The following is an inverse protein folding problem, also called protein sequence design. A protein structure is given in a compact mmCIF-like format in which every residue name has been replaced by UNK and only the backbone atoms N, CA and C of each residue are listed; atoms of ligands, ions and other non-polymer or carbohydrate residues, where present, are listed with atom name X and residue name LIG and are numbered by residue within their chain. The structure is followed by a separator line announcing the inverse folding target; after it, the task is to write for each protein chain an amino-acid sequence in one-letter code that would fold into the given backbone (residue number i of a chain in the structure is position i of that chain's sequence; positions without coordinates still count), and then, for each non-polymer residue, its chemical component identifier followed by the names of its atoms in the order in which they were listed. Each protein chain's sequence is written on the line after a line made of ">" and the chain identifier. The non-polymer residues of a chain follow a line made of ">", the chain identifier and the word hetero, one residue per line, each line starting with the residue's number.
data_IF_922191180121
#
_entry.id   IF_922191180121
#
_cell.length_a   1.000
_cell.length_b   1.000
_cell.length_c   1.000
_cell.angle_alpha   90.00
_cell.angle_beta   90.00
_cell.angle_gamma   90.00
#
_symmetry.space_group_name_H-M   'P 1'
#
loop_
_entity.id
_entity.type
_entity.pdbx_description
1 polymer ?
#
# COMPACT_ATOMS: atom_id res chain seq x y z
N UNK A 1 20.39 9.30 -0.18
CA UNK A 1 20.98 10.50 0.03
C UNK A 1 21.23 11.03 1.07
N UNK A 2 21.05 10.45 1.94
CA UNK A 2 21.60 10.48 3.32
C UNK A 2 22.65 11.21 4.47
N UNK A 3 23.89 9.99 3.64
CA UNK A 3 25.41 10.34 4.17
C UNK A 3 25.93 11.39 4.48
N UNK A 4 25.76 12.39 3.66
CA UNK A 4 26.42 13.80 3.34
C UNK A 4 25.55 14.77 5.15
N UNK A 5 24.49 14.49 4.65
CA UNK A 5 23.87 15.24 5.96
C UNK A 5 24.08 14.77 7.27
N UNK A 6 24.35 13.51 7.08
CA UNK A 6 24.52 12.55 8.75
C UNK A 6 25.43 12.93 9.51
N UNK A 7 26.59 13.14 8.45
CA UNK A 7 28.19 13.37 8.88
C UNK A 7 27.93 14.86 9.60
N UNK A 8 27.10 15.87 9.53
CA UNK A 8 26.79 17.13 9.79
C UNK A 8 26.29 17.20 11.44
N UNK A 9 25.64 15.85 11.68
CA UNK A 9 25.24 15.63 12.85
C UNK A 9 25.94 15.46 13.99
N UNK A 10 25.58 16.48 15.67
CA UNK A 10 26.48 15.95 16.33
C UNK A 10 25.98 14.71 17.23
N UNK A 11 26.62 14.15 18.00
CA UNK A 11 26.39 12.87 18.65
C UNK A 11 24.99 12.77 19.27
N UNK A 12 24.79 13.67 20.07
CA UNK A 12 23.24 13.84 20.85
C UNK A 12 22.29 14.13 19.57
N UNK A 13 22.53 14.67 18.58
CA UNK A 13 21.22 14.73 17.50
C UNK A 13 21.23 13.23 16.81
N UNK A 14 23.01 12.53 16.64
CA UNK A 14 22.65 11.12 16.03
C UNK A 14 21.46 10.09 17.06
N UNK A 15 21.89 10.57 18.68
CA UNK A 15 20.99 9.43 19.53
C UNK A 15 19.39 9.80 19.22
N UNK A 16 19.06 11.57 19.33
CA UNK A 16 17.83 12.14 18.88
C UNK A 16 17.03 11.26 17.72
N UNK A 17 18.08 11.47 16.29
CA UNK A 17 17.92 11.11 15.15
C UNK A 17 17.40 9.13 15.10
N UNK A 18 18.26 8.14 16.05
CA UNK A 18 18.07 6.96 15.82
C UNK A 18 16.46 6.81 16.95
N UNK A 19 16.67 7.41 17.70
CA UNK A 19 15.29 7.41 19.24
C UNK A 19 13.60 8.09 17.77
N UNK A 20 13.82 9.37 17.36
CA UNK A 20 12.77 8.87 15.84
C UNK A 20 12.73 7.65 15.39
N UNK A 21 13.85 7.49 14.46
CA UNK A 21 13.50 6.11 13.50
C UNK A 21 12.99 5.19 14.27
N UNK A 22 13.52 4.54 15.33
CA UNK A 22 13.04 3.60 16.01
C UNK A 22 11.20 4.04 16.21
N UNK A 23 10.55 5.00 16.83
CA UNK A 23 9.49 5.14 16.41
C UNK A 23 8.67 5.20 15.38
N UNK A 24 9.30 4.88 14.41
CA UNK A 24 8.85 6.15 13.51
C UNK A 24 9.28 4.43 11.86
N UNK A 25 9.78 3.33 12.53
CA UNK A 25 9.84 1.50 12.17
C UNK A 25 8.67 1.37 11.80
N UNK A 26 8.15 1.32 10.46
CA UNK A 26 7.09 0.40 9.73
C UNK A 26 7.59 -0.80 9.26
N UNK A 27 6.97 -1.87 10.15
CA UNK A 27 7.37 -3.34 9.38
C UNK A 27 6.96 -4.04 8.07
N UNK A 28 8.11 -4.44 7.75
CA UNK A 28 7.79 -5.49 6.62
C UNK A 28 7.05 -6.24 6.45
N UNK A 29 7.26 -7.38 7.81
CA UNK A 29 6.14 -8.46 7.87
C UNK A 29 4.51 -8.29 8.49
N UNK A 30 4.53 -6.86 8.77
CA UNK A 30 3.22 -6.84 8.95
C UNK A 30 2.83 -6.11 8.04
N UNK A 31 3.34 -5.70 6.92
CA UNK A 31 2.71 -4.68 5.75
C UNK A 31 2.24 -6.38 4.87
N UNK A 32 3.29 -7.31 5.10
CA UNK A 32 2.70 -9.12 4.52
C UNK A 32 1.20 -9.46 4.93
N UNK A 33 1.52 -9.61 6.38
CA UNK A 33 0.46 -9.62 7.35
C UNK A 33 -1.03 -8.87 6.39
N UNK A 34 -1.07 -7.60 6.60
CA UNK A 34 -2.16 -6.44 6.10
C UNK A 34 -2.33 -6.82 4.51
N UNK A 35 -1.06 -6.86 3.64
CA UNK A 35 -1.28 -7.50 1.97
C UNK A 35 -2.40 -8.93 2.23
N UNK A 36 -2.32 -10.05 3.10
CA UNK A 36 -2.78 -11.65 2.84
C UNK A 36 -4.09 -10.88 3.53
N UNK A 37 -4.82 -10.32 4.43
CA UNK A 37 -5.77 -10.16 5.11
C UNK A 37 -7.00 -9.22 4.31
N UNK A 38 -6.39 -7.90 3.62
CA UNK A 38 -6.64 -6.87 3.05
C UNK A 38 -6.22 -6.61 1.77
N UNK A 39 -5.20 -7.51 0.70
CA UNK A 39 -4.66 -7.12 -0.09
C UNK A 39 -5.98 -7.15 -1.51
N UNK A 40 -7.54 -7.71 -1.62
CA UNK A 40 -8.59 -7.12 -2.27
C UNK A 40 -8.98 -5.60 -2.22
N UNK A 41 -8.90 -5.05 -0.51
CA UNK A 41 -9.22 -4.10 -0.01
C UNK A 41 -7.75 -2.96 -0.20
N UNK A 42 -6.71 -3.18 -0.55
CA UNK A 42 -5.66 -2.28 -0.41
C UNK A 42 -5.07 -1.75 0.45
N UNK A 43 -5.78 -2.13 1.93
CA UNK A 43 -4.85 -1.88 3.24
C UNK A 43 -3.47 -1.47 3.35
N UNK A 44 -2.72 -2.76 2.95
CA UNK A 44 -1.20 -2.82 3.04
C UNK A 44 -0.65 -1.16 2.23
N UNK A 45 -1.34 -0.74 0.97
CA UNK A 45 -0.64 0.21 0.10
C UNK A 45 -1.14 1.74 1.39
N UNK A 46 -2.16 1.84 2.33
CA UNK A 46 -2.57 2.51 3.04
C UNK A 46 -1.21 2.75 4.46
N UNK A 47 -1.24 1.65 4.94
CA UNK A 47 -0.19 1.31 6.03
C UNK A 47 1.17 1.89 5.49
N UNK A 48 1.73 1.36 4.15
CA UNK A 48 2.86 2.11 3.81
C UNK A 48 3.35 3.95 3.09
N UNK A 49 1.83 4.39 3.55
CA UNK A 49 1.77 5.98 3.15
C UNK A 49 1.22 6.12 1.77
N UNK A 50 1.05 5.11 1.08
CA UNK A 50 0.76 5.34 -0.55
C UNK A 50 -0.89 5.81 -0.60
N UNK A 51 -1.53 6.53 -0.11
CA UNK A 51 -2.61 6.49 -0.30
C UNK A 51 -3.24 6.68 -1.27
N UNK A 52 -2.56 7.42 -2.62
CA UNK A 52 -3.46 7.34 -3.54
C UNK A 52 -3.58 5.89 -4.14
N UNK A 53 -2.79 5.12 -4.13
CA UNK A 53 -2.78 3.80 -4.60
C UNK A 53 -3.57 3.13 -3.38
N UNK A 54 -3.85 3.27 -2.18
CA UNK A 54 -4.48 2.54 -1.58
C UNK A 54 -6.14 3.23 -2.03
N UNK A 55 -6.36 3.98 -2.46
CA UNK A 55 -8.06 4.43 -2.94
C UNK A 55 -8.37 3.08 -4.08
N UNK A 56 -7.33 3.82 -4.89
CA UNK A 56 -7.26 3.02 -6.77
C UNK A 56 -7.70 1.61 -6.34
N UNK A 57 -7.07 0.74 -5.35
CA UNK A 57 -7.47 -0.98 -4.62
C UNK A 57 -8.55 -0.70 -4.09
N UNK A 58 -8.64 0.01 -3.14
CA UNK A 58 -9.98 0.25 -2.79
C UNK A 58 -11.54 0.72 -2.99
N UNK A 59 -11.11 1.20 -4.30
CA UNK A 59 -12.27 1.79 -5.49
C UNK A 59 -12.21 0.45 -6.52
N UNK A 60 -11.10 -0.18 -6.94
CA UNK A 60 -11.42 -1.34 -7.97
C UNK A 60 -11.75 -2.72 -7.19
N UNK A 61 -11.45 -2.60 -5.68
CA UNK A 61 -12.00 -4.22 -4.98
C UNK A 61 -13.43 -4.09 -4.66
N UNK A 62 -14.00 -3.07 -4.34
CA UNK A 62 -15.53 -2.86 -4.20
C UNK A 62 -16.18 -2.77 -5.15
N UNK A 63 -16.20 -2.30 -6.27
CA UNK A 63 -16.23 -2.55 -7.63
C UNK A 63 -16.67 -3.72 -8.49
N UNK A 64 -14.88 -4.19 -8.24
CA UNK A 64 -14.96 -5.58 -8.67
C UNK A 64 -16.04 -6.78 -7.99
N UNK A 65 -16.13 -7.04 -6.53
CA UNK A 65 -17.08 -7.97 -5.65
C UNK A 65 -18.22 -7.38 -5.76
N UNK A 66 -18.35 -5.90 -6.29
CA UNK A 66 -19.90 -5.70 -6.50
C UNK A 66 -20.44 -6.24 -7.50
N UNK A 67 -19.39 -6.05 -8.73
CA UNK A 67 -19.58 -6.87 -10.15
C UNK A 67 -20.11 -8.22 -10.52
N UNK A 68 -19.11 -8.68 -9.20
CA UNK A 68 -18.98 -10.28 -9.24
C UNK A 68 -20.72 -10.85 -8.26
N UNK A 69 -21.14 -10.15 -7.53
CA UNK A 69 -21.97 -10.20 -6.70
C UNK A 69 -23.30 -10.36 -7.60
N UNK A 70 -23.53 -8.54 -8.28
CA UNK A 70 -24.29 -8.89 -9.13
C UNK A 70 -24.45 -9.90 -10.22
N UNK A 71 -23.52 -10.09 -11.25
CA UNK A 71 -23.30 -11.40 -12.24
C UNK A 71 -23.65 -12.69 -11.48
N UNK A 72 -23.31 -12.68 -10.51
CA UNK A 72 -23.44 -14.58 -9.89
C UNK A 72 -24.70 -14.58 -9.12
N UNK A 73 -25.99 -13.58 -9.12
CA UNK A 73 -26.94 -13.61 -8.34
C UNK A 73 -27.62 -13.75 -10.22
N UNK A 74 -27.21 -13.09 -11.22
CA UNK A 74 -28.15 -13.11 -12.44
C UNK A 74 -28.20 -14.05 -12.64
N UNK A 75 -27.16 -15.44 -12.29
CA UNK A 75 -26.43 -16.55 -12.95
C UNK A 75 -27.67 -17.58 -12.39
N UNK A 76 -28.64 -16.90 -11.14
CA UNK A 76 -29.36 -18.39 -10.58
C UNK A 76 -30.76 -18.01 -10.81
N UNK A 77 -30.98 -16.43 -11.46
CA UNK A 77 -32.51 -16.33 -11.95
C UNK A 77 -32.45 -16.29 -13.15
N UNK A 78 -33.07 -17.06 -14.15
CA UNK A 78 -33.15 -17.33 -15.34
C UNK A 78 -33.99 -16.47 -15.65
N UNK A 79 -33.67 -15.29 -16.18
CA UNK A 79 -34.56 -14.09 -16.57
C UNK A 79 -33.10 -13.21 -17.94
N UNK A 80 -33.60 -13.23 -19.26
CA UNK A 80 -33.12 -11.88 -19.82
C UNK A 80 -31.65 -11.38 -19.73
N UNK A 81 -30.98 -12.00 -20.93
CA UNK A 81 -29.79 -11.76 -22.22
C UNK A 81 -29.28 -10.24 -21.46
N UNK A 82 -28.89 -9.92 -19.92
CA UNK A 82 -27.98 -9.24 -19.19
C UNK A 82 -26.99 -9.47 -18.18
N UNK A 83 -26.58 -10.32 -17.93
CA UNK A 83 -25.91 -11.13 -16.61
C UNK A 83 -24.87 -11.40 -17.54
N UNK A 84 -24.57 -11.56 -18.78
CA UNK A 84 -22.99 -12.30 -19.48
C UNK A 84 -22.25 -10.74 -19.00
N UNK A 85 -22.60 -10.12 -19.10
CA UNK A 85 -21.85 -8.64 -19.37
C UNK A 85 -20.86 -8.43 -17.78
N UNK A 86 -21.70 -8.15 -16.78
CA UNK A 86 -21.54 -7.91 -15.63
C UNK A 86 -20.19 -9.09 -14.61
N UNK A 87 -20.50 -10.40 -15.32
CA UNK A 87 -19.57 -11.54 -14.79
C UNK A 87 -18.13 -11.29 -15.60
N UNK A 88 -18.05 -11.02 -16.57
CA UNK A 88 -17.18 -10.74 -17.58
C UNK A 88 -16.20 -9.96 -17.20
N UNK A 89 -16.97 -8.62 -16.99
CA UNK A 89 -16.33 -7.72 -16.26
C UNK A 89 -16.02 -7.85 -14.76
N UNK A 90 -16.24 -8.77 -14.17
CA UNK A 90 -15.96 -8.90 -12.80
C UNK A 90 -14.57 -9.41 -12.95
N UNK A 91 -14.98 -10.63 -14.12
CA UNK A 91 -13.42 -11.61 -14.32
C UNK A 91 -12.72 -10.78 -14.40
N UNK A 92 -12.81 -9.89 -15.41
CA UNK A 92 -11.75 -9.21 -15.61
C UNK A 92 -10.74 -8.08 -14.82
N UNK A 93 -12.07 -7.43 -14.06
CA UNK A 93 -12.04 -6.68 -12.65
C UNK A 93 -10.60 -7.39 -11.51
N UNK A 94 -11.10 -8.96 -11.46
CA UNK A 94 -10.22 -9.79 -10.85
C UNK A 94 -8.56 -10.37 -11.36
N UNK A 95 -8.43 -10.48 -12.97
CA UNK A 95 -7.20 -11.18 -13.04
C UNK A 95 -6.76 -9.67 -13.13
N UNK A 96 -6.68 -8.51 -13.01
CA UNK A 96 -5.97 -7.18 -12.90
C UNK A 96 -5.96 -6.82 -11.41
N UNK A 97 -6.97 -7.16 -10.73
CA UNK A 97 -6.24 -6.70 -9.23
C UNK A 97 -5.45 -8.20 -8.63
N UNK A 98 -5.64 -9.22 -9.32
CA UNK A 98 -4.53 -10.07 -9.27
C UNK A 98 -3.14 -10.01 -9.63
N UNK A 99 -2.78 -9.49 -10.80
CA UNK A 99 -1.88 -9.12 -11.17
C UNK A 99 -1.11 -8.14 -10.70
N UNK A 100 -1.85 -7.05 -9.98
CA UNK A 100 -1.77 -5.89 -9.40
C UNK A 100 -0.96 -6.32 -7.87
N UNK A 101 -1.70 -7.32 -7.53
CA UNK A 101 -1.33 -7.93 -5.83
C UNK A 101 -0.50 -8.43 -5.94
N UNK A 102 0.21 -9.42 -7.12
CA UNK A 102 1.07 -9.87 -7.62
C UNK A 102 2.06 -8.82 -7.48
N UNK A 103 2.51 -7.81 -8.50
CA UNK A 103 3.63 -6.81 -8.26
C UNK A 103 3.75 -5.92 -7.12
N UNK A 104 2.55 -6.05 -6.37
CA UNK A 104 2.79 -5.14 -5.14
C UNK A 104 3.32 -6.46 -3.93
N UNK A 105 3.71 -7.26 -4.19
CA UNK A 105 4.49 -8.62 -3.32
C UNK A 105 6.08 -8.17 -3.37
N UNK A 106 6.32 -7.63 -4.87
CA UNK A 106 7.29 -7.66 -4.83
C UNK A 106 8.17 -6.18 -4.58
N UNK A 107 6.70 -5.15 -4.25
CA UNK A 107 7.20 -3.78 -4.32
C UNK A 107 7.52 -3.53 -2.92
N UNK A 108 6.15 -4.28 -2.06
CA UNK A 108 6.32 -3.85 -0.55
C UNK A 108 7.74 -3.82 -0.23
N UNK A 109 8.67 -4.25 0.14
CA UNK A 109 9.57 -4.15 0.58
C UNK A 109 10.83 -3.10 -0.13
N UNK A 110 10.49 -2.49 -1.03
CA UNK A 110 11.08 -1.62 -1.69
C UNK A 110 10.10 -0.30 -1.25
N UNK A 111 8.60 -0.12 -1.20
CA UNK A 111 7.89 0.74 -0.76
C UNK A 111 8.19 0.89 0.82
N UNK A 112 8.71 0.10 1.62
CA UNK A 112 9.04 -0.01 2.74
C UNK A 112 10.23 1.16 3.69
N UNK A 113 11.24 0.25 2.53
CA UNK A 113 12.72 1.24 2.04
C UNK A 113 12.50 2.59 2.32
N UNK A 114 11.48 2.83 1.08
CA UNK A 114 11.26 4.43 0.72
C UNK A 114 11.13 5.30 1.94
N UNK A 115 10.30 4.93 2.54
CA UNK A 115 9.19 5.57 3.36
C UNK A 115 10.15 5.89 4.45
N UNK A 116 10.93 4.99 5.07
CA UNK A 116 11.90 4.98 5.88
C UNK A 116 13.18 5.92 5.41
N UNK A 117 13.69 6.27 4.45
CA UNK A 117 14.02 7.03 3.93
C UNK A 117 13.85 8.44 4.11
N UNK A 118 12.52 8.43 3.96
CA UNK A 118 11.73 10.08 3.02
C UNK A 118 11.92 10.15 5.10
N UNK A 119 11.57 9.38 5.41
CA UNK A 119 11.23 9.95 7.08
C UNK A 119 12.21 10.03 7.80
N UNK A 120 13.56 9.49 7.45
CA UNK A 120 14.81 9.86 8.07
C UNK A 120 15.30 11.37 7.55
N UNK A 121 15.20 11.75 6.52
CA UNK A 121 15.42 12.77 5.98
C UNK A 121 14.64 14.09 6.45
N UNK A 122 13.56 13.89 6.50
CA UNK A 122 12.45 14.68 7.20
C UNK A 122 13.08 15.37 8.76
N UNK A 123 13.77 14.00 9.35
CA UNK A 123 14.14 14.07 10.74
C UNK A 123 15.53 14.90 10.72
N UNK A 124 16.42 14.30 10.32
CA UNK A 124 17.70 15.08 9.60
C UNK A 124 17.34 16.46 9.41
N UNK A 125 16.59 16.62 8.41
CA UNK A 125 16.60 18.12 7.82
C UNK A 125 15.46 19.29 9.34
N UNK A 126 14.65 18.49 10.10
CA UNK A 126 14.23 19.53 11.72
C UNK A 126 15.54 19.33 12.34
N UNK A 127 16.00 18.50 12.64
CA UNK A 127 17.85 18.45 13.04
C UNK A 127 18.46 19.57 13.01
N UNK A 128 19.05 19.82 11.74
CA UNK A 128 19.81 20.64 11.36
C UNK A 128 19.22 22.45 11.58
N UNK A 129 17.89 22.47 10.89
CA UNK A 129 17.12 23.81 10.79
C UNK A 129 17.15 24.19 12.17
N UNK A 130 17.03 23.42 13.39
CA UNK A 130 17.11 23.82 14.72
C UNK A 130 18.11 23.83 15.91
N UNK A 131 19.41 24.42 14.99
CA UNK A 131 20.81 23.83 15.43
C UNK A 131 21.38 25.47 15.10
#
# INVERSE_FOLDING_TARGET
>A
MSIKEKEQLTEKQMSILNSEMDKRKKSVGLSYVLFIFFGSLGVHKFYLGNKKMGIIYLVLGIFGWIAILTGSISAISSEGASGGGASIIGLICIIVLAIMLLVDLFTIPKQVRKKYEEEEQTVIDSLLNNN
#
